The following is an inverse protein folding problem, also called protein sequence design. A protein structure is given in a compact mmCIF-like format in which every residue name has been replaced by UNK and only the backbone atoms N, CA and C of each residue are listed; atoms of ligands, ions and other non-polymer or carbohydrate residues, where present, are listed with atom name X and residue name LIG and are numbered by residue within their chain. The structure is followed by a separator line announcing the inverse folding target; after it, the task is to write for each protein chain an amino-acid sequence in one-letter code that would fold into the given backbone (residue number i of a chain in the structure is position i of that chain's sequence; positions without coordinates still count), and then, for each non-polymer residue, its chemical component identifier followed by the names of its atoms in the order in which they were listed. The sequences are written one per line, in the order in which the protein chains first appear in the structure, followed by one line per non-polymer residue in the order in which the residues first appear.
data_IF_868288439716
#
_entry.id   IF_868288439716
#
_cell.length_a   1.000
_cell.length_b   1.000
_cell.length_c   1.000
_cell.angle_alpha   90.00
_cell.angle_beta   90.00
_cell.angle_gamma   90.00
#
_symmetry.space_group_name_H-M   'P 1'
#
loop_
_entity.id
_entity.type
_entity.pdbx_description
1 polymer ?
#
# COMPACT_ATOMS: atom_id res chain seq x y z
N UNK A 1 -7.21 -2.41 -10.24
CA UNK A 1 -7.47 -2.46 -8.90
C UNK A 1 -6.22 -0.93 -8.72
N UNK A 2 -6.68 0.05 -7.29
CA UNK A 2 -5.83 0.63 -6.80
C UNK A 2 -5.01 0.62 -6.06
N UNK A 3 -4.01 0.66 -5.28
CA UNK A 3 -3.30 0.19 -4.69
C UNK A 3 -1.94 1.74 -4.15
N UNK A 4 -1.84 1.53 -3.00
CA UNK A 4 -0.64 3.07 -2.85
C UNK A 4 0.26 2.34 -2.28
N UNK A 5 1.39 2.97 -2.68
CA UNK A 5 2.49 2.44 -1.95
C UNK A 5 3.09 2.87 -0.43
N UNK A 6 3.56 2.28 0.08
CA UNK A 6 3.91 2.60 1.88
C UNK A 6 5.11 2.26 1.54
N UNK A 7 6.19 3.40 2.48
CA UNK A 7 7.53 3.79 2.85
C UNK A 7 8.44 3.34 1.17
N UNK A 8 9.67 3.13 1.20
CA UNK A 8 10.38 3.11 0.66
C UNK A 8 10.47 4.53 -0.80
N UNK A 9 11.39 4.07 -1.59
CA UNK A 9 11.33 5.49 -2.66
C UNK A 9 9.98 5.85 -3.77
N UNK A 10 8.84 4.97 -3.74
CA UNK A 10 7.66 5.14 -4.29
C UNK A 10 6.68 5.45 -3.08
N UNK A 11 6.65 5.79 -1.47
CA UNK A 11 5.54 6.25 -0.48
C UNK A 11 4.84 7.49 -1.26
N UNK A 12 3.88 6.68 -0.88
CA UNK A 12 2.42 7.80 -1.59
C UNK A 12 1.81 7.59 -2.66
N UNK A 13 2.89 6.95 -3.66
CA UNK A 13 2.98 6.78 -5.38
C UNK A 13 1.45 5.74 -5.39
N UNK A 14 0.56 6.30 -6.27
CA UNK A 14 -1.03 4.86 -6.39
C UNK A 14 -0.36 4.03 -7.86
N UNK A 15 -0.64 3.24 -7.48
CA UNK A 15 -0.38 2.00 -8.44
C UNK A 15 -1.60 1.79 -9.43
N UNK A 16 -2.03 1.33 -10.23
CA UNK A 16 -2.96 1.58 -10.85
C UNK A 16 -2.91 -0.51 -11.88
N UNK A 17 -4.15 -0.92 -11.98
CA UNK A 17 -4.08 -2.37 -12.48
C UNK A 17 -2.74 -3.20 -12.65
N UNK A 18 -2.03 -3.31 -11.07
CA UNK A 18 -1.33 -4.18 -10.86
C UNK A 18 -1.81 -5.16 -10.27
N UNK A 19 -1.46 -6.69 -10.71
CA UNK A 19 -1.44 -7.89 -9.88
C UNK A 19 -0.53 -8.14 -9.30
N UNK A 20 -0.59 -9.55 -8.69
CA UNK A 20 0.63 -9.76 -8.03
C UNK A 20 0.85 -9.59 -6.29
N UNK A 21 1.91 -10.82 -5.77
CA UNK A 21 2.69 -10.49 -4.51
C UNK A 21 3.29 -9.08 -4.18
N UNK A 22 4.22 -8.90 -5.34
CA UNK A 22 5.15 -8.75 -5.18
C UNK A 22 5.97 -7.58 -6.50
N UNK A 23 6.78 -6.30 -6.23
CA UNK A 23 6.76 -5.66 -7.33
C UNK A 23 8.48 -4.75 -6.91
N UNK A 24 9.31 -5.02 -7.86
CA UNK A 24 10.62 -3.37 -7.84
C UNK A 24 9.90 -2.58 -8.64
N UNK A 25 10.46 -1.35 -7.42
CA UNK A 25 10.12 0.09 -7.78
C UNK A 25 10.52 0.37 -9.22
N UNK A 26 11.49 -0.41 -9.67
CA UNK A 26 12.39 0.17 -11.15
C UNK A 26 11.37 -0.43 -12.09
N UNK A 27 10.26 -1.16 -12.21
CA UNK A 27 9.31 -1.51 -13.06
C UNK A 27 8.36 -0.33 -13.16
N UNK A 28 8.29 0.52 -12.20
CA UNK A 28 7.42 1.96 -11.82
C UNK A 28 8.44 3.15 -12.55
N UNK A 29 9.33 3.30 -12.08
CA UNK A 29 10.62 4.71 -12.01
C UNK A 29 11.74 3.91 -11.73
N UNK A 30 12.72 3.51 -13.23
CA UNK A 30 13.64 3.08 -12.96
C UNK A 30 15.02 3.51 -12.33
N UNK A 31 14.78 4.57 -12.12
CA UNK A 31 15.56 5.54 -10.70
C UNK A 31 15.51 4.89 -9.17
N UNK A 32 14.98 4.15 -9.18
CA UNK A 32 13.95 3.37 -8.13
C UNK A 32 14.39 2.26 -7.44
N UNK A 33 14.80 1.91 -6.33
CA UNK A 33 15.37 0.42 -5.93
C UNK A 33 14.64 -0.30 -5.31
N UNK A 34 14.34 0.25 -4.47
CA UNK A 34 12.99 -0.84 -3.30
C UNK A 34 11.98 -1.91 -4.25
N UNK A 35 11.88 -2.59 -3.03
CA UNK A 35 10.67 -3.78 -3.64
C UNK A 35 9.56 -3.45 -2.86
N UNK A 36 8.58 -3.95 -3.30
CA UNK A 36 7.19 -4.15 -2.28
C UNK A 36 5.98 -5.35 -2.47
N UNK A 37 6.07 -5.81 -1.53
CA UNK A 37 4.89 -6.56 -1.34
C UNK A 37 3.73 -6.21 -0.97
N UNK A 38 2.68 -7.14 -1.59
CA UNK A 38 1.12 -6.66 -1.60
C UNK A 38 0.41 -7.37 -0.33
N UNK A 39 -0.46 -6.25 0.42
CA UNK A 39 -0.82 -6.64 2.05
C UNK A 39 -2.27 -6.06 1.43
N UNK A 40 -3.07 -7.32 2.10
CA UNK A 40 -4.70 -6.96 1.62
C UNK A 40 -4.99 -7.16 3.24
N UNK A 41 -6.00 -5.98 3.39
CA UNK A 41 -7.13 -6.09 4.57
C UNK A 41 -8.01 -5.95 4.06
N UNK A 42 -8.92 -6.79 5.36
CA UNK A 42 -10.38 -6.88 5.09
C UNK A 42 -10.85 -5.94 6.11
N UNK A 43 -11.77 -5.17 6.01
CA UNK A 43 -11.94 -4.17 7.22
C UNK A 43 -13.91 -4.30 6.59
N UNK A 44 -14.53 -4.49 7.64
CA UNK A 44 -16.26 -4.63 7.18
C UNK A 44 -16.51 -5.40 6.05
N UNK A 45 -15.89 -6.60 5.54
CA UNK A 45 -16.00 -7.54 4.61
C UNK A 45 -15.29 -7.05 3.34
N UNK A 46 -14.97 -5.46 3.07
CA UNK A 46 -14.22 -4.81 1.90
C UNK A 46 -13.10 -5.22 1.95
N UNK A 47 -12.14 -5.51 1.12
CA UNK A 47 -10.72 -5.64 0.66
C UNK A 47 -10.19 -4.32 0.41
N UNK A 48 -9.29 -3.90 1.38
CA UNK A 48 -8.32 -3.12 0.76
C UNK A 48 -6.60 -3.37 0.38
N UNK A 49 -5.96 -2.84 -0.41
CA UNK A 49 -4.55 -3.38 -1.06
C UNK A 49 -3.91 -2.23 -0.69
N UNK A 50 -2.94 -2.67 -0.48
CA UNK A 50 -1.44 -1.37 -0.18
C UNK A 50 -0.07 -2.65 -0.51
N UNK A 51 0.73 -1.34 -1.53
CA UNK A 51 1.75 -2.11 -1.70
C UNK A 51 3.02 -1.59 -0.51
N UNK A 52 3.55 -2.58 0.70
CA UNK A 52 4.13 -2.62 1.45
C UNK A 52 5.64 -2.47 1.21
N UNK A 53 6.75 -1.22 1.32
CA UNK A 53 8.31 -1.41 1.37
C UNK A 53 8.66 -2.66 1.96
N UNK A 54 9.54 -3.45 1.32
CA UNK A 54 10.25 -5.00 1.71
C UNK A 54 11.31 -4.57 2.66
N UNK A 55 12.09 -3.32 2.55
CA UNK A 55 13.11 -2.69 3.07
C UNK A 55 12.75 -1.94 4.28
N UNK A 56 11.60 -1.95 4.58
CA UNK A 56 11.02 -1.46 5.91
C UNK A 56 10.71 -2.74 6.77
N UNK A 57 10.68 -2.09 8.09
CA UNK A 57 10.01 -3.20 9.01
C UNK A 57 8.32 -3.34 8.69
N UNK A 58 7.77 -4.68 8.76
CA UNK A 58 6.42 -4.47 8.17
C UNK A 58 5.67 -3.93 9.36
N UNK A 59 6.07 -4.38 10.84
CA UNK A 59 4.99 -3.66 11.97
C UNK A 59 5.08 -1.79 11.41
N UNK A 60 6.29 -0.95 10.98
CA UNK A 60 6.26 0.03 10.50
C UNK A 60 5.41 0.82 9.52
N UNK A 61 5.46 -0.17 8.49
CA UNK A 61 4.16 0.05 7.10
C UNK A 61 3.32 -0.73 7.56
N UNK A 62 2.74 -1.34 7.99
CA UNK A 62 1.38 -1.70 8.48
C UNK A 62 0.88 -0.71 9.60
N UNK A 63 1.37 -0.48 10.37
CA UNK A 63 1.25 0.78 11.15
C UNK A 63 0.47 2.23 10.43
N UNK A 64 1.42 2.38 9.51
CA UNK A 64 1.02 3.49 8.63
C UNK A 64 -0.29 3.07 7.25
N UNK A 65 -0.33 1.94 6.87
CA UNK A 65 -1.90 0.85 6.70
C UNK A 65 -2.59 1.28 7.07
N UNK A 66 -2.47 0.81 8.07
CA UNK A 66 -3.73 1.49 9.43
C UNK A 66 -4.20 2.82 9.38
N UNK A 67 -3.57 3.38 9.61
CA UNK A 67 -3.24 5.26 9.41
C UNK A 67 -4.36 5.54 8.20
N UNK A 68 -3.66 5.12 7.16
CA UNK A 68 -4.25 5.44 5.98
C UNK A 68 -6.22 4.92 6.01
N UNK A 69 -6.14 3.85 6.28
CA UNK A 69 -7.09 2.63 6.33
C UNK A 69 -8.24 3.85 7.80
N UNK A 70 -7.66 4.51 8.94
CA UNK A 70 -8.54 4.94 9.22
C UNK A 70 -8.86 6.06 9.29
N UNK A 71 -7.95 6.68 8.56
CA UNK A 71 -8.14 8.29 7.75
C UNK A 71 -9.49 8.00 6.57
N UNK A 72 -9.63 6.83 5.69
CA UNK A 72 -10.53 6.97 4.45
C UNK A 72 -11.93 5.98 5.21
N UNK A 73 -11.95 5.13 6.48
CA UNK A 73 -12.77 4.66 6.90
C UNK A 73 -14.26 6.13 7.11
N UNK A 74 -13.33 6.70 7.97
CA UNK A 74 -14.64 7.56 8.82
C UNK A 74 -15.35 9.08 7.80
N UNK A 75 -14.57 8.64 6.80
CA UNK A 75 -15.63 9.40 5.77
C UNK A 75 -16.89 8.37 5.24
N UNK A 76 -17.28 7.08 5.86
CA UNK A 76 -18.36 6.41 5.32
C UNK A 76 -19.48 6.35 6.42
N UNK A 77 -19.36 6.48 7.88
CA UNK A 77 -19.95 7.00 8.61
C UNK A 77 -21.01 8.05 9.40
N UNK A 78 -20.59 8.87 8.36
CA UNK A 78 -21.56 9.78 8.27
C UNK A 78 -23.21 9.98 7.17
N UNK A 79 -23.86 9.11 8.36
CA UNK A 79 -25.35 9.01 7.21
C UNK A 79 -26.42 8.93 8.95
#
# INVERSE_FOLDING_TARGET
MINICIGGDLDGVVVTNREGTYFEASEIDATKKSSYNCQTYIVEGKPYRFWLCAEMPYAETTVIANKHLAQNIHIFHKF
#
